data_IF_625892118447
#
_entry.id   IF_625892118447
#
_cell.length_a   1.000
_cell.length_b   1.000
_cell.length_c   1.000
_cell.angle_alpha   90.00
_cell.angle_beta   90.00
_cell.angle_gamma   90.00
#
_symmetry.space_group_name_H-M   'P 1'
#
loop_
_entity.id
_entity.type
_entity.pdbx_description
1 polymer ?
#
# COMPACT_ATOMS: atom_id res chain seq x y z
N UNK A 1 10.82 0.61 4.69
CA UNK A 1 11.52 1.83 6.02
C UNK A 1 11.20 2.74 6.23
N UNK A 2 10.91 3.05 7.50
CA UNK A 2 10.33 4.30 7.94
C UNK A 2 10.86 5.19 7.85
N UNK A 3 12.34 5.45 7.96
CA UNK A 3 13.03 6.63 7.33
C UNK A 3 12.26 6.87 6.28
N UNK A 4 13.00 6.31 5.52
CA UNK A 4 12.68 6.57 3.92
C UNK A 4 11.50 7.13 3.52
N UNK A 5 10.62 6.69 4.55
CA UNK A 5 9.26 7.61 4.13
C UNK A 5 8.79 8.92 4.53
N UNK A 6 9.13 8.83 6.08
CA UNK A 6 9.58 10.32 6.34
C UNK A 6 9.80 10.81 5.56
N UNK A 7 11.21 11.63 5.38
CA UNK A 7 12.29 11.99 4.06
C UNK A 7 10.87 11.98 2.77
N UNK A 8 10.67 11.20 2.30
CA UNK A 8 9.85 11.33 1.18
C UNK A 8 8.51 12.31 1.41
N UNK A 9 7.67 11.78 2.81
CA UNK A 9 6.46 12.60 3.27
C UNK A 9 7.29 13.95 3.06
N UNK A 10 8.27 14.42 3.98
CA UNK A 10 8.52 16.01 4.14
C UNK A 10 9.00 16.32 2.95
N UNK A 11 9.60 15.40 1.49
CA UNK A 11 9.75 16.29 0.36
C UNK A 11 8.54 16.29 -0.41
N UNK A 12 7.62 16.40 -0.57
CA UNK A 12 6.17 16.19 -0.74
C UNK A 12 5.58 17.16 -0.39
N UNK A 13 5.63 17.45 1.27
CA UNK A 13 4.86 18.08 1.78
C UNK A 13 5.25 19.77 1.22
N UNK A 14 6.35 19.91 0.80
CA UNK A 14 7.13 21.14 0.24
C UNK A 14 6.89 21.33 -1.23
N UNK A 15 6.45 20.34 -1.78
CA UNK A 15 5.65 20.59 -3.33
C UNK A 15 4.86 20.14 -3.76
N UNK A 16 3.88 19.95 -2.86
CA UNK A 16 2.17 19.25 -3.06
C UNK A 16 1.60 20.41 -2.36
N UNK A 17 0.68 20.85 -3.06
CA UNK A 17 -0.41 21.75 -1.92
C UNK A 17 -1.13 20.76 -1.15
N UNK A 18 -1.66 21.39 -0.02
CA UNK A 18 -2.52 20.46 0.71
C UNK A 18 -3.93 20.09 0.06
N UNK A 19 -4.31 20.95 -0.81
CA UNK A 19 -5.41 21.09 -1.73
C UNK A 19 -5.02 19.55 -2.36
N UNK A 20 -3.93 19.39 -3.21
CA UNK A 20 -3.81 18.59 -3.58
C UNK A 20 -3.05 17.01 -2.85
N UNK A 21 -3.28 17.16 -2.07
CA UNK A 21 -2.88 16.08 -1.12
C UNK A 21 -4.50 15.78 -0.72
N UNK A 22 -5.51 16.45 -0.53
CA UNK A 22 -6.73 15.94 0.13
C UNK A 22 -7.56 15.54 -1.10
N UNK A 23 -7.39 15.86 -2.30
CA UNK A 23 -7.84 15.53 -3.40
C UNK A 23 -7.36 14.28 -3.93
N UNK A 24 -6.01 14.11 -3.77
CA UNK A 24 -4.89 12.89 -4.01
C UNK A 24 -5.57 11.27 -2.71
N UNK A 25 -6.44 11.95 -1.98
CA UNK A 25 -7.06 11.03 -0.35
C UNK A 25 -8.64 11.27 -0.76
N UNK A 26 -9.17 11.84 -1.01
CA UNK A 26 -10.44 11.82 -1.79
C UNK A 26 -10.41 10.91 -3.08
N UNK A 27 -9.77 10.89 -3.83
CA UNK A 27 -9.79 10.26 -5.02
C UNK A 27 -9.37 8.97 -5.09
N UNK A 28 -8.10 8.44 -4.01
CA UNK A 28 -7.73 7.40 -4.47
C UNK A 28 -8.46 6.58 -3.09
N UNK A 29 -9.05 7.14 -2.37
CA UNK A 29 -9.98 6.69 -1.12
C UNK A 29 -9.04 5.68 -0.04
N UNK A 30 -7.86 6.56 0.28
CA UNK A 30 -6.75 5.54 0.58
C UNK A 30 -5.78 6.28 1.58
N UNK A 31 -5.45 7.55 0.53
CA UNK A 31 -4.44 8.30 1.46
C UNK A 31 -4.89 8.98 2.76
N UNK A 32 -3.92 9.06 3.58
CA UNK A 32 -4.20 9.37 4.79
C UNK A 32 -4.18 11.01 4.48
N UNK A 33 -5.34 11.75 4.80
CA UNK A 33 -5.74 13.29 5.07
C UNK A 33 -4.42 13.97 5.37
N UNK A 34 -4.71 15.12 4.62
CA UNK A 34 -2.87 15.92 4.81
C UNK A 34 -3.04 16.40 6.31
N UNK A 35 -3.35 16.13 7.28
CA UNK A 35 -4.07 16.77 8.44
C UNK A 35 -3.61 15.71 9.32
N UNK A 36 -3.18 14.69 8.98
CA UNK A 36 -2.56 13.75 10.17
C UNK A 36 -1.72 13.50 11.06
N UNK A 37 -1.95 14.30 12.02
CA UNK A 37 -0.75 14.35 13.12
C UNK A 37 -0.23 12.71 13.78
N UNK A 38 0.76 12.94 14.16
CA UNK A 38 1.42 11.90 14.99
C UNK A 38 0.76 11.42 16.26
N UNK A 39 -0.01 10.36 15.96
CA UNK A 39 -1.20 9.86 17.13
C UNK A 39 -2.70 9.20 16.22
N UNK A 40 -2.69 10.08 15.27
CA UNK A 40 -4.61 9.25 14.80
C UNK A 40 -4.16 8.22 14.22
N UNK A 41 -5.16 7.21 14.93
CA UNK A 41 -5.40 6.29 14.12
C UNK A 41 -6.18 5.97 12.79
N UNK A 42 -5.28 5.46 11.91
CA UNK A 42 -6.11 5.59 10.35
C UNK A 42 -6.43 4.20 10.17
N UNK A 43 -7.72 3.76 10.02
CA UNK A 43 -8.09 2.62 9.73
C UNK A 43 -8.32 2.64 8.14
N UNK A 44 -8.01 1.24 8.25
CA UNK A 44 -8.01 0.73 6.40
C UNK A 44 -9.07 -0.29 6.59
N UNK A 45 -9.97 -0.43 5.51
CA UNK A 45 -10.61 -2.02 5.04
C UNK A 45 -9.35 -2.62 4.39
N UNK A 46 -9.74 -3.70 3.98
CA UNK A 46 -9.09 -4.83 3.23
C UNK A 46 -9.89 -4.20 1.93
N UNK A 47 -10.69 -3.72 1.68
CA UNK A 47 -11.51 -3.29 0.24
C UNK A 47 -10.64 -2.07 -0.13
N UNK A 48 -10.34 -1.03 0.53
CA UNK A 48 -10.03 0.00 0.48
C UNK A 48 -8.73 -0.08 0.46
N UNK A 49 -7.47 -1.22 0.79
CA UNK A 49 -6.41 -1.40 0.23
C UNK A 49 -6.39 -2.17 -0.82
N UNK A 50 -7.04 -3.16 -1.25
CA UNK A 50 -7.28 -3.70 -2.60
C UNK A 50 -7.29 -2.64 -3.19
N UNK A 51 -8.35 -1.70 -3.30
CA UNK A 51 -8.62 -0.98 -4.38
C UNK A 51 -7.04 0.39 -4.79
N UNK A 52 -6.55 0.33 -3.98
CA UNK A 52 -5.41 0.88 -4.87
C UNK A 52 -4.43 0.01 -5.52
N UNK A 53 -4.33 -1.30 -5.21
CA UNK A 53 -3.38 -2.33 -6.12
C UNK A 53 -4.36 -2.46 -7.60
N UNK A 54 -5.55 -2.32 -7.28
CA UNK A 54 -6.58 -2.33 -8.61
C UNK A 54 -6.23 -1.14 -9.30
N UNK A 55 -6.03 0.17 -8.95
CA UNK A 55 -5.63 1.50 -9.61
C UNK A 55 -4.30 1.26 -10.30
N UNK A 56 -3.19 0.52 -9.46
CA UNK A 56 -1.72 0.29 -9.99
C UNK A 56 -1.86 -0.32 -11.20
N UNK A 57 -2.58 -1.23 -11.22
CA UNK A 57 -2.88 -2.77 -12.30
C UNK A 57 -3.25 -1.72 -13.09
N UNK A 58 -4.28 -1.13 -13.30
CA UNK A 58 -5.58 -1.05 -14.12
C UNK A 58 -4.65 0.31 -15.34
N UNK A 59 -3.68 0.82 -14.74
CA UNK A 59 -3.17 2.28 -15.04
C UNK A 59 -4.31 3.50 -14.75
N UNK A 60 -5.03 3.33 -13.72
CA UNK A 60 -6.39 4.03 -13.88
C UNK A 60 -5.75 5.80 -13.20
N UNK A 61 -4.92 6.06 -12.60
CA UNK A 61 -4.72 7.14 -11.85
C UNK A 61 -2.94 7.47 -12.49
N UNK A 62 -2.08 6.66 -12.62
CA UNK A 62 -0.67 6.80 -12.89
C UNK A 62 -0.17 6.76 -14.51
N UNK A 63 0.33 7.14 -15.22
CA UNK A 63 0.72 6.84 -16.14
C UNK A 63 1.51 5.21 -16.57
N UNK A 64 0.91 4.24 -17.48
CA UNK A 64 1.72 2.89 -17.27
C UNK A 64 3.12 2.63 -17.30
N UNK A 65 3.68 3.51 -17.75
CA UNK A 65 5.06 3.27 -17.51
C UNK A 65 5.33 3.29 -15.41
N UNK A 66 4.49 4.45 -14.89
CA UNK A 66 4.92 4.88 -13.68
C UNK A 66 4.10 3.13 -12.46
N UNK A 67 3.07 3.15 -13.15
CA UNK A 67 2.37 2.16 -12.88
C UNK A 67 3.23 0.84 -12.30
N UNK A 68 3.31 0.37 -13.60
CA UNK A 68 4.15 -0.70 -13.97
C UNK A 68 5.60 -0.11 -12.72
N UNK A 69 6.41 0.69 -12.68
CA UNK A 69 7.61 1.07 -12.02
C UNK A 69 6.97 0.38 -10.59
N UNK A 70 5.93 1.16 -10.20
CA UNK A 70 5.57 1.08 -8.38
C UNK A 70 5.31 0.00 -8.52
N UNK A 71 4.31 -0.84 -9.24
CA UNK A 71 4.48 -2.79 -9.25
C UNK A 71 5.87 -2.82 -9.18
N UNK A 72 6.57 -3.00 -9.91
CA UNK A 72 8.08 -3.81 -10.02
C UNK A 72 9.11 -3.57 -8.58
N UNK A 73 8.61 -1.87 -7.84
CA UNK A 73 9.09 -1.78 -6.82
C UNK A 73 8.44 -2.65 -5.51
N UNK A 74 7.02 -2.62 -5.86
CA UNK A 74 6.46 -3.85 -4.78
C UNK A 74 6.79 -5.58 -5.03
N UNK A 75 6.83 -5.57 -5.90
CA UNK A 75 7.63 -7.08 -6.44
C UNK A 75 9.33 -7.51 -6.12
N UNK A 76 10.06 -6.57 -5.33
CA UNK A 76 11.03 -6.81 -5.13
C UNK A 76 10.67 -6.69 -3.48
N UNK A 77 9.69 -6.45 -2.95
CA UNK A 77 9.55 -6.68 -1.66
C UNK A 77 10.36 -8.31 -1.07
N UNK A 78 10.79 -7.71 0.16
CA UNK A 78 11.94 -9.25 1.03
C UNK A 78 11.06 -9.61 2.01
N UNK A 79 9.54 -9.48 2.27
CA UNK A 79 8.72 -9.94 3.35
C UNK A 79 8.14 -10.63 2.45
N UNK A 80 8.54 -12.31 3.25
CA UNK A 80 8.51 -13.58 2.84
C UNK A 80 7.06 -14.10 3.50
N UNK A 81 6.73 -13.80 4.85
CA UNK A 81 5.90 -14.19 5.71
C UNK A 81 4.36 -14.03 5.85
N UNK A 82 4.25 -13.18 4.63
CA UNK A 82 2.83 -12.26 4.49
C UNK A 82 2.19 -13.44 3.28
N UNK A 83 1.29 -12.69 2.35
CA UNK A 83 0.55 -13.23 1.44
C UNK A 83 1.58 -14.25 0.39
N UNK A 84 2.87 -13.59 -0.06
CA UNK A 84 3.81 -14.68 -0.80
C UNK A 84 3.93 -15.77 0.26
N UNK A 85 3.86 -16.61 1.20
CA UNK A 85 3.64 -17.82 2.12
C UNK A 85 2.55 -18.55 1.14
N UNK A 86 1.23 -17.91 0.98
CA UNK A 86 0.27 -18.76 0.48
C UNK A 86 -0.07 -19.15 -0.74
N UNK A 87 1.41 -18.40 -1.78
CA UNK A 87 1.30 -18.78 -3.30
C UNK A 87 1.95 -19.87 -3.66
N UNK A 88 2.06 -20.45 -4.94
CA UNK A 88 3.54 -21.10 -5.00
C UNK A 88 4.65 -20.79 -5.15
N UNK A 89 5.54 -21.43 -5.19
CA UNK A 89 6.83 -20.96 -5.24
C UNK A 89 7.21 -20.53 -6.55
N UNK A 90 7.93 -19.39 -6.28
CA UNK A 90 8.16 -18.62 -7.31
C UNK A 90 7.36 -18.29 -8.41
N UNK A 91 6.11 -17.74 -7.82
CA UNK A 91 4.89 -16.94 -8.49
C UNK A 91 5.28 -15.28 -7.86
N UNK A 92 5.37 -14.64 -9.27
CA UNK A 92 5.70 -13.19 -8.90
C UNK A 92 4.48 -12.46 -8.07
N UNK A 93 4.87 -11.62 -7.02
CA UNK A 93 3.94 -11.06 -6.05
C UNK A 93 4.30 -9.40 -5.65
N UNK A 94 3.67 -8.52 -6.45
CA UNK A 94 3.86 -7.05 -6.08
C UNK A 94 2.76 -6.92 -4.52
N UNK A 95 3.62 -6.89 -3.11
CA UNK A 95 2.82 -6.61 -2.17
C UNK A 95 3.39 -5.86 -1.49
N UNK A 96 2.41 -5.09 -0.34
CA UNK A 96 2.83 -4.09 0.95
C UNK A 96 2.61 -5.22 1.97
N UNK A 97 3.62 -5.47 2.99
CA UNK A 97 2.62 -5.26 4.70
C UNK A 97 2.88 -3.90 5.35
N UNK A 98 1.85 -4.10 6.47
CA UNK A 98 2.08 -3.05 7.58
C UNK A 98 1.91 -3.70 8.91
N UNK A 99 2.91 -3.72 9.51
CA UNK A 99 2.41 -4.49 11.23
C UNK A 99 2.20 -3.71 12.17
N UNK A 100 1.05 -3.35 12.85
CA UNK A 100 0.51 -2.34 14.17
C UNK A 100 1.12 -3.55 15.17
N UNK A 101 1.72 -2.50 15.66
CA UNK A 101 2.16 -3.53 17.18
C UNK A 101 1.89 -2.56 18.57
N UNK A 102 1.24 -1.65 18.07
CA UNK A 102 1.27 -0.17 19.33
C UNK A 102 0.20 -0.93 20.38
N UNK A 103 0.37 -0.57 21.54
CA UNK A 103 -0.34 -1.50 23.01
C UNK A 103 -1.51 -0.85 22.63
N UNK A 104 -2.13 0.32 22.76
CA UNK A 104 -3.63 0.91 22.36
C UNK A 104 -4.71 -0.24 21.85
N UNK A 105 -4.18 -1.22 20.70
CA UNK A 105 -4.98 -2.24 19.94
C UNK A 105 -4.81 -3.34 21.03
N UNK A 106 -5.73 -3.44 22.07
CA UNK A 106 -6.14 -4.56 22.74
C UNK A 106 -5.87 -5.83 22.30
N UNK A 107 -4.39 -5.98 22.53
CA UNK A 107 -3.91 -7.63 22.85
C UNK A 107 -3.01 -8.83 21.34
N UNK A 108 -3.49 -7.90 19.98
CA UNK A 108 -3.10 -8.58 18.92
C UNK A 108 -1.87 -7.84 18.09
N UNK A 109 -0.97 -8.53 17.73
CA UNK A 109 -0.30 -8.14 16.78
C UNK A 109 -1.05 -7.56 15.24
N UNK A 110 -1.40 -7.00 14.93
CA UNK A 110 -2.46 -6.60 13.28
C UNK A 110 -0.95 -6.87 12.25
N UNK A 111 -1.26 -7.73 11.53
CA UNK A 111 -0.32 -7.89 9.98
C UNK A 111 -1.66 -7.66 8.78
N UNK A 112 -1.22 -6.32 8.32
CA UNK A 112 -1.70 -5.88 6.51
C UNK A 112 -1.35 -6.55 5.85
N UNK A 113 -1.48 -6.93 4.87
CA UNK A 113 -0.82 -7.53 3.62
C UNK A 113 -1.90 -7.67 2.52
N UNK A 114 -0.94 -6.20 1.59
CA UNK A 114 -2.03 -6.41 0.23
C UNK A 114 -1.13 -6.80 -1.12
N UNK A 115 -1.30 -7.43 -2.18
CA UNK A 115 -0.98 -7.37 -3.23
C UNK A 115 -1.35 -7.72 -4.42
N UNK A 116 -0.50 -7.59 -5.56
CA UNK A 116 -0.95 -8.44 -7.02
C UNK A 116 -0.28 -9.81 -6.88
N UNK A 117 -1.19 -10.85 -7.21
CA UNK A 117 -0.40 -12.41 -7.71
C UNK A 117 -0.86 -12.13 -9.20
N UNK A 118 0.59 -12.57 -9.97
CA UNK A 118 0.92 -12.30 -10.95
C UNK A 118 0.77 -14.30 -11.63
N UNK A 119 -0.52 -15.14 -11.09
CA UNK A 119 -0.67 -16.51 -11.50
C UNK A 119 -1.49 -16.07 -12.81
N UNK A 120 -0.56 -16.59 -13.70
CA UNK A 120 -0.77 -16.52 -15.16
C UNK A 120 -1.81 -17.59 -15.65
N UNK A 121 -2.60 -17.87 -16.54
CA UNK A 121 -2.80 -16.58 -17.16
C UNK A 121 -4.10 -15.61 -16.32
N UNK A 122 -4.23 -15.37 -15.18
CA UNK A 122 -5.24 -15.00 -14.40
C UNK A 122 -4.48 -14.14 -13.16
N UNK A 123 -4.03 -12.96 -13.09
CA UNK A 123 -3.16 -12.08 -12.14
C UNK A 123 -4.35 -12.07 -11.41
N UNK A 124 -4.98 -12.04 -10.04
CA UNK A 124 -6.01 -11.44 -8.77
C UNK A 124 -5.16 -10.76 -7.78
N UNK A 125 -5.60 -10.02 -7.11
CA UNK A 125 -5.62 -9.16 -5.96
C UNK A 125 -5.99 -9.90 -5.07
N UNK A 126 -5.43 -9.98 -3.75
CA UNK A 126 -5.77 -10.44 -2.30
C UNK A 126 -5.19 -9.68 -1.52
N UNK A 127 -6.25 -9.39 -0.10
CA UNK A 127 -5.68 -8.42 0.64
C UNK A 127 -5.92 -8.91 1.91
N UNK A 128 -5.33 -9.01 3.14
CA UNK A 128 -5.15 -9.66 4.30
C UNK A 128 -5.58 -8.64 5.60
N UNK A 129 -5.74 -8.31 6.41
CA UNK A 129 -6.10 -7.70 7.84
C UNK A 129 -5.84 -8.70 8.99
#
# INVERSE_FOLDING_TARGET
DNVSRGILSDYLETRVTPETHNRLAEESMTLIPANYEQGDEYEITPIDYASVFRILYNATYLSEAMSERALALLAESSYDSGIVNGVPEGTVTANKFGIDDTEQAQQRLQLHDCGVVYDEPNPYIISCV
#
